data_IF_879917207088
#
_entry.id   IF_879917207088
#
_cell.length_a   1.000
_cell.length_b   1.000
_cell.length_c   1.000
_cell.angle_alpha   90.00
_cell.angle_beta   90.00
_cell.angle_gamma   90.00
#
_symmetry.space_group_name_H-M   'P 1'
#
loop_
_entity.id
_entity.type
_entity.pdbx_description
1 polymer ?
#
# COMPACT_ATOMS: atom_id res chain seq x y z
N UNK A 1 3.77 6.08 16.42
CA UNK A 1 4.65 6.60 15.40
C UNK A 1 3.62 7.05 14.50
N UNK A 2 3.83 7.73 13.04
CA UNK A 2 3.44 7.55 12.14
C UNK A 2 4.29 6.20 10.83
N UNK A 3 3.86 6.70 9.89
CA UNK A 3 4.89 5.81 8.83
C UNK A 3 5.86 6.56 8.68
N UNK A 4 5.82 7.55 8.20
CA UNK A 4 7.17 8.36 7.77
C UNK A 4 8.19 8.70 8.85
N UNK A 5 7.56 8.73 10.25
CA UNK A 5 8.44 8.66 11.45
C UNK A 5 9.31 7.38 11.29
N UNK A 6 8.49 6.15 11.15
CA UNK A 6 9.17 4.86 11.55
C UNK A 6 9.87 4.68 10.47
N UNK A 7 9.96 5.15 9.00
CA UNK A 7 10.87 4.99 7.66
C UNK A 7 12.00 5.93 8.15
N UNK A 8 11.81 7.16 8.50
CA UNK A 8 13.05 8.12 8.97
C UNK A 8 14.23 7.27 10.15
N UNK A 9 13.08 6.36 10.86
CA UNK A 9 13.94 5.55 12.01
C UNK A 9 14.22 4.60 11.03
N UNK A 10 13.95 3.70 10.11
CA UNK A 10 14.25 2.86 10.05
C UNK A 10 15.53 2.90 9.03
N UNK A 11 15.66 4.05 8.22
CA UNK A 11 16.79 4.11 7.33
C UNK A 11 17.76 4.77 8.31
N UNK A 12 18.41 5.30 9.38
CA UNK A 12 19.04 5.55 10.20
C UNK A 12 19.47 4.56 11.15
N UNK A 13 18.56 3.21 11.40
CA UNK A 13 18.80 2.40 12.16
C UNK A 13 19.63 0.92 11.42
N UNK A 14 19.21 0.99 9.74
CA UNK A 14 19.34 0.05 8.91
C UNK A 14 20.82 0.53 8.49
N UNK A 15 21.74 1.90 8.82
CA UNK A 15 23.11 1.88 8.67
C UNK A 15 23.98 1.14 9.44
N UNK A 16 23.55 0.10 11.06
CA UNK A 16 24.00 -0.62 11.39
C UNK A 16 23.90 -1.71 11.11
N UNK A 17 23.65 -1.99 10.02
CA UNK A 17 23.46 -3.36 9.58
C UNK A 17 24.89 -3.76 8.90
N UNK A 18 25.13 -5.27 8.85
CA UNK A 18 26.73 -4.95 8.57
C UNK A 18 26.47 -5.78 7.21
N UNK A 19 25.44 -6.47 6.39
CA UNK A 19 25.04 -7.05 5.65
C UNK A 19 23.69 -6.90 4.61
N UNK A 20 23.20 -5.84 4.81
CA UNK A 20 22.35 -5.00 4.53
C UNK A 20 20.90 -6.06 5.13
N UNK A 21 21.14 -7.18 6.07
CA UNK A 21 19.71 -7.71 6.85
C UNK A 21 20.07 -7.29 8.18
N UNK A 22 19.11 -7.02 8.94
CA UNK A 22 18.80 -6.85 10.26
C UNK A 22 19.49 -8.20 10.70
N UNK A 23 20.33 -8.47 12.32
CA UNK A 23 20.81 -10.07 12.57
C UNK A 23 18.95 -9.61 14.01
N UNK A 24 18.95 -10.99 14.55
CA UNK A 24 17.58 -11.25 15.40
C UNK A 24 17.57 -10.51 16.84
N UNK A 25 18.06 -9.61 17.05
CA UNK A 25 18.02 -8.41 18.01
C UNK A 25 17.31 -7.34 17.63
N UNK A 26 17.94 -6.96 16.07
CA UNK A 26 17.73 -6.01 15.44
C UNK A 26 16.31 -6.34 14.86
N UNK A 27 15.98 -7.14 14.29
CA UNK A 27 14.26 -7.93 14.00
C UNK A 27 13.33 -7.42 15.38
N UNK A 28 14.24 -8.03 16.52
CA UNK A 28 13.24 -7.86 17.63
C UNK A 28 12.71 -6.41 17.69
N UNK A 29 14.11 -5.11 17.72
CA UNK A 29 13.48 -3.68 17.71
C UNK A 29 12.74 -3.38 16.44
N UNK A 30 13.11 -3.45 15.06
CA UNK A 30 12.10 -3.57 14.55
C UNK A 30 10.68 -3.94 14.53
N UNK A 31 10.34 -4.90 15.34
CA UNK A 31 8.86 -5.39 15.43
C UNK A 31 8.11 -4.76 16.40
N UNK A 32 9.25 -4.49 17.69
CA UNK A 32 9.00 -3.39 18.93
C UNK A 32 8.27 -2.17 18.23
N UNK A 33 9.28 -1.76 17.29
CA UNK A 33 8.68 -0.16 16.75
C UNK A 33 7.59 -0.33 15.78
N UNK A 34 7.35 -1.29 15.20
CA UNK A 34 6.26 -1.34 13.89
C UNK A 34 5.19 -1.59 14.96
N UNK A 35 4.61 -1.52 15.53
CA UNK A 35 3.28 -2.47 16.61
C UNK A 35 3.12 -0.72 17.03
N UNK A 36 4.07 0.25 17.49
CA UNK A 36 4.15 1.21 18.02
C UNK A 36 3.42 2.39 16.49
N UNK A 37 3.24 1.41 15.51
CA UNK A 37 2.79 2.26 13.98
C UNK A 37 1.60 2.19 13.96
N UNK A 38 0.89 3.58 14.27
CA UNK A 38 -0.10 3.76 13.82
C UNK A 38 -0.29 4.10 12.02
N UNK A 39 -0.86 2.84 11.56
CA UNK A 39 -1.32 2.71 10.38
C UNK A 39 -2.61 3.20 10.34
N UNK A 40 -2.80 4.62 9.51
CA UNK A 40 -3.69 4.61 9.07
C UNK A 40 -4.54 3.60 8.07
N UNK A 41 -5.73 3.05 8.82
CA UNK A 41 -6.15 2.17 8.13
C UNK A 41 -6.39 2.56 6.60
N UNK A 42 -5.85 2.51 5.68
CA UNK A 42 -6.06 3.38 3.86
C UNK A 42 -7.64 1.83 3.76
N UNK A 43 -8.59 2.42 4.07
CA UNK A 43 -9.74 1.69 3.90
C UNK A 43 -10.16 1.30 2.42
N UNK A 44 -9.50 -0.02 2.18
CA UNK A 44 -9.52 -0.58 0.53
C UNK A 44 -10.79 -0.19 0.03
N UNK A 45 -10.65 0.70 -0.94
CA UNK A 45 -12.05 0.33 -1.74
C UNK A 45 -12.21 -1.00 -1.79
N UNK A 46 -13.68 -1.45 -1.77
CA UNK A 46 -14.64 -2.97 -1.85
C UNK A 46 -14.08 -3.35 -3.12
N UNK A 47 -13.40 -4.13 -2.91
CA UNK A 47 -13.03 -5.07 -4.40
C UNK A 47 -13.87 -5.38 -5.30
N UNK A 48 -14.38 -4.54 -5.56
CA UNK A 48 -16.13 -4.83 -6.64
C UNK A 48 -15.26 -6.33 -7.89
N UNK A 49 -14.83 -7.53 -7.73
CA UNK A 49 -15.06 -8.26 -8.81
C UNK A 49 -15.78 -7.67 -9.68
N UNK A 50 -15.46 -7.98 -11.63
CA UNK A 50 -16.49 -7.82 -12.27
C UNK A 50 -16.63 -9.41 -12.56
N UNK A 51 -18.91 -9.43 -12.73
CA UNK A 51 -19.30 -11.07 -12.70
C UNK A 51 -18.45 -11.72 -13.67
N UNK A 52 -18.04 -12.45 -13.54
CA UNK A 52 -17.48 -14.03 -13.83
C UNK A 52 -18.55 -14.16 -15.21
N UNK A 53 -18.06 -13.82 -16.12
CA UNK A 53 -18.91 -14.42 -17.52
C UNK A 53 -19.47 -12.62 -17.94
N UNK A 54 -19.31 -12.15 -17.35
CA UNK A 54 -20.14 -10.38 -18.15
C UNK A 54 -18.82 -9.98 -18.83
N UNK A 55 -18.71 -9.55 -19.99
CA UNK A 55 -18.22 -7.93 -20.91
C UNK A 55 -17.62 -7.22 -19.59
N UNK A 56 -16.27 -6.41 -19.96
CA UNK A 56 -15.74 -5.52 -18.64
C UNK A 56 -16.74 -4.46 -19.33
N UNK A 57 -16.89 -4.14 -20.70
CA UNK A 57 -18.21 -2.90 -21.16
C UNK A 57 -19.32 -3.44 -21.59
N UNK A 58 -19.89 -4.16 -20.77
CA UNK A 58 -21.56 -4.68 -21.22
C UNK A 58 -22.05 -3.07 -20.69
N UNK A 59 -22.41 -2.88 -21.39
CA UNK A 59 -23.82 -1.34 -21.05
C UNK A 59 -23.07 0.03 -20.77
N UNK A 60 -21.91 0.40 -21.17
CA UNK A 60 -21.90 1.67 -22.34
C UNK A 60 -22.95 2.43 -22.60
N UNK A 61 -23.87 2.80 -22.14
CA UNK A 61 -24.65 3.94 -23.21
C UNK A 61 -23.89 4.41 -24.59
N UNK A 62 -24.51 4.19 -25.90
CA UNK A 62 -23.55 4.86 -26.62
C UNK A 62 -23.13 5.86 -26.94
N UNK A 63 -21.70 5.51 -26.88
CA UNK A 63 -21.32 7.36 -26.94
C UNK A 63 -22.05 8.17 -27.58
N UNK A 64 -22.21 9.44 -26.98
CA UNK A 64 -22.89 10.47 -27.87
C UNK A 64 -21.61 11.16 -28.52
N UNK A 65 -21.62 10.46 -29.82
CA UNK A 65 -21.01 11.29 -30.37
C UNK A 65 -21.25 12.86 -30.58
N UNK A 66 -20.55 13.87 -29.90
CA UNK A 66 -20.63 15.27 -30.94
C UNK A 66 -20.02 15.57 -31.61
N UNK A 67 -20.91 15.34 -32.66
CA UNK A 67 -20.30 15.33 -34.73
C UNK A 67 -21.51 15.28 -35.23
N UNK A 68 -21.58 16.51 -36.00
CA UNK A 68 -22.85 16.80 -37.16
C UNK A 68 -23.42 17.88 -35.43
N UNK A 69 -24.25 19.29 -35.98
CA UNK A 69 -23.75 19.73 -37.81
C UNK A 69 -23.87 21.31 -37.56
#
# INVERSE_FOLDING_TARGET
MTLSEFKAWLEGFSTSFIDGAPDAEQWAAIASKLDRVIAEKISQPPQTFPPIGKPWFGDLPPMRTWYSH
#
